data_IF_823081426745
#
_entry.id   IF_823081426745
#
_cell.length_a   1.000
_cell.length_b   1.000
_cell.length_c   1.000
_cell.angle_alpha   90.00
_cell.angle_beta   90.00
_cell.angle_gamma   90.00
#
_symmetry.space_group_name_H-M   'P 1'
#
loop_
_entity.id
_entity.type
_entity.pdbx_description
1 polymer ?
#
# COMPACT_ATOMS: atom_id res chain seq x y z
N UNK A 1 -7.39 -8.99 63.75
CA UNK A 1 -7.51 -10.48 63.42
C UNK A 1 -9.12 -10.64 63.48
N UNK A 2 -9.07 -10.93 62.17
CA UNK A 2 -10.16 -11.76 60.98
C UNK A 2 -12.13 -11.40 61.08
N UNK A 3 -12.30 -11.00 60.19
CA UNK A 3 -13.41 -11.04 59.18
C UNK A 3 -14.68 -10.49 59.60
N UNK A 4 -15.71 -10.18 58.87
CA UNK A 4 -16.68 -10.39 57.75
C UNK A 4 -17.36 -9.32 56.99
N UNK A 5 -17.79 -9.95 55.64
CA UNK A 5 -18.72 -9.21 54.96
C UNK A 5 -19.92 -9.36 55.22
N UNK A 6 -20.93 -8.56 54.82
CA UNK A 6 -21.86 -8.30 54.41
C UNK A 6 -22.79 -6.94 53.73
N UNK A 7 -23.60 -7.40 52.73
CA UNK A 7 -23.78 -6.63 51.73
C UNK A 7 -25.33 -5.76 52.25
N UNK A 8 -25.12 -3.93 51.62
CA UNK A 8 -26.02 -3.19 51.90
C UNK A 8 -26.97 -2.88 50.39
N UNK A 9 -27.69 -2.90 49.95
CA UNK A 9 -28.71 -2.66 48.85
C UNK A 9 -29.21 -0.77 48.70
N UNK A 10 -29.59 -0.81 47.24
CA UNK A 10 -30.66 0.83 47.62
C UNK A 10 -30.14 2.13 46.89
N UNK A 11 -31.16 2.55 46.02
CA UNK A 11 -30.63 3.69 45.13
C UNK A 11 -30.68 3.99 43.37
N UNK A 12 -32.37 3.09 43.62
CA UNK A 12 -32.60 3.87 42.06
C UNK A 12 -33.04 5.33 41.81
N UNK A 13 -32.52 5.50 40.80
CA UNK A 13 -32.77 7.35 40.21
C UNK A 13 -33.39 6.64 38.57
N UNK A 14 -34.40 6.70 38.80
CA UNK A 14 -34.93 6.84 36.93
C UNK A 14 -34.95 7.98 36.37
N UNK A 15 -33.98 8.04 35.14
CA UNK A 15 -34.32 9.16 33.98
C UNK A 15 -35.00 8.37 33.03
N UNK A 16 -35.88 8.93 32.29
CA UNK A 16 -36.42 8.46 31.15
C UNK A 16 -36.37 9.82 30.07
N UNK A 17 -35.74 9.76 29.46
CA UNK A 17 -36.03 10.08 28.00
C UNK A 17 -35.20 9.31 26.79
N UNK A 18 -35.76 8.98 25.83
CA UNK A 18 -36.48 9.01 25.07
C UNK A 18 -35.89 9.90 23.47
N UNK A 19 -34.44 9.31 23.36
CA UNK A 19 -34.09 9.60 21.72
C UNK A 19 -34.14 8.18 20.92
N UNK A 20 -35.43 8.58 19.48
CA UNK A 20 -34.93 7.47 18.82
C UNK A 20 -34.00 6.93 18.18
N UNK A 21 -33.89 5.83 18.38
CA UNK A 21 -32.29 5.02 18.09
C UNK A 21 -32.81 5.11 16.21
N UNK A 22 -31.92 5.96 15.93
CA UNK A 22 -31.22 5.83 14.70
C UNK A 22 -30.75 4.62 14.51
N UNK A 23 -31.26 4.02 13.86
CA UNK A 23 -30.43 2.48 13.24
C UNK A 23 -29.46 3.61 12.19
N UNK A 24 -28.28 3.56 13.04
CA UNK A 24 -26.84 3.75 11.59
C UNK A 24 -27.34 2.43 11.25
N UNK A 25 -27.48 2.59 9.84
CA UNK A 25 -26.43 1.71 9.01
C UNK A 25 -25.47 1.63 9.47
N UNK A 26 -24.88 0.56 10.14
CA UNK A 26 -23.53 0.30 9.86
C UNK A 26 -22.96 0.32 8.46
N UNK A 27 -22.71 1.37 7.88
CA UNK A 27 -21.95 1.22 6.71
C UNK A 27 -21.26 0.31 6.37
N UNK A 28 -21.17 -0.66 5.56
CA UNK A 28 -20.97 -1.95 5.07
C UNK A 28 -18.90 -1.29 4.79
N UNK A 29 -18.09 -2.09 6.20
CA UNK A 29 -16.77 -1.98 6.16
C UNK A 29 -16.04 -2.56 4.68
N UNK A 30 -15.70 -1.64 4.27
CA UNK A 30 -14.63 -2.12 2.81
C UNK A 30 -13.37 -2.66 3.50
N UNK A 31 -12.52 -3.54 3.31
CA UNK A 31 -11.11 -3.79 4.23
C UNK A 31 -10.43 -3.14 3.22
N UNK A 32 -10.48 -2.61 1.85
CA UNK A 32 -10.19 -2.15 1.21
C UNK A 32 -10.26 -0.57 1.01
N UNK A 33 -11.05 0.17 1.90
CA UNK A 33 -11.29 1.51 1.86
C UNK A 33 -10.06 1.90 1.93
N UNK A 34 -9.07 1.31 2.37
CA UNK A 34 -7.23 2.34 2.67
C UNK A 34 -6.75 1.02 1.65
N UNK A 35 -5.70 1.61 0.52
CA UNK A 35 -4.32 0.67 0.39
C UNK A 35 -3.44 1.76 0.01
N UNK A 36 -2.47 0.75 -0.35
CA UNK A 36 -0.85 1.42 -0.71
C UNK A 36 -0.50 0.91 -1.82
N UNK A 37 -0.08 1.97 -2.52
CA UNK A 37 -0.06 1.71 -3.84
C UNK A 37 1.80 2.21 -3.94
N UNK A 38 2.66 0.74 -4.23
CA UNK A 38 4.38 1.19 -3.95
C UNK A 38 4.63 1.26 -5.45
N UNK A 39 5.41 2.08 -5.46
CA UNK A 39 6.09 2.06 -7.28
C UNK A 39 7.58 2.05 -6.96
N UNK A 40 7.91 0.68 -7.71
CA UNK A 40 9.04 -0.31 -7.80
C UNK A 40 9.81 0.57 -8.96
N UNK A 41 11.18 -0.13 -8.89
CA UNK A 41 12.16 0.01 -9.93
C UNK A 41 11.55 -1.01 -10.97
N UNK A 42 12.14 -1.01 -12.59
CA UNK A 42 11.69 -1.89 -13.46
C UNK A 42 12.66 -2.85 -12.61
N UNK A 43 12.05 -4.19 -12.87
CA UNK A 43 12.23 -5.70 -12.43
C UNK A 43 12.09 -5.53 -11.31
N UNK A 44 11.65 -4.83 -10.14
CA UNK A 44 11.54 -5.32 -8.75
C UNK A 44 10.19 -5.29 -8.08
N UNK A 45 8.82 -4.87 -8.88
CA UNK A 45 7.85 -5.34 -8.54
C UNK A 45 7.22 -6.39 -8.06
N UNK A 46 7.51 -7.33 -8.51
CA UNK A 46 6.83 -8.97 -8.77
C UNK A 46 7.68 -9.46 -7.57
N UNK A 47 8.71 -8.93 -7.30
CA UNK A 47 9.57 -10.00 -6.07
C UNK A 47 9.10 -9.00 -4.67
N UNK A 48 8.49 -7.76 -4.77
CA UNK A 48 8.54 -6.75 -3.68
C UNK A 48 6.49 -7.45 -3.33
N UNK A 49 6.09 -7.27 -4.75
CA UNK A 49 4.66 -7.85 -4.68
C UNK A 49 4.58 -9.57 -4.01
N UNK A 50 5.15 -10.24 -4.47
CA UNK A 50 5.12 -11.79 -4.05
C UNK A 50 5.68 -12.08 -2.62
N UNK A 51 6.89 -10.72 -2.06
CA UNK A 51 7.00 -10.78 -0.72
C UNK A 51 6.23 -10.39 0.82
N UNK A 52 5.01 -9.09 0.14
CA UNK A 52 4.52 -8.49 1.05
C UNK A 52 3.06 -9.47 0.73
N UNK A 53 2.31 -9.81 -0.74
CA UNK A 53 1.53 -11.26 -0.24
C UNK A 53 1.53 -12.30 0.55
N UNK A 54 2.53 -12.76 0.65
CA UNK A 54 3.50 -13.93 1.64
C UNK A 54 3.24 -13.31 3.38
N UNK A 55 3.32 -12.16 3.30
CA UNK A 55 3.72 -11.97 5.35
C UNK A 55 1.79 -11.57 5.05
N UNK A 56 1.10 -10.51 4.27
CA UNK A 56 -0.30 -10.45 4.67
C UNK A 56 -1.21 -11.70 4.64
N UNK A 57 -0.96 -13.05 3.95
CA UNK A 57 -1.17 -14.16 4.20
C UNK A 57 -1.07 -14.94 5.41
N UNK A 58 -0.36 -14.17 5.98
CA UNK A 58 -0.50 -14.83 7.90
C UNK A 58 -1.34 -14.18 8.35
N UNK A 59 -1.87 -13.20 7.86
CA UNK A 59 -3.26 -12.51 8.24
C UNK A 59 -4.38 -13.11 7.64
N UNK A 60 -4.35 -12.54 6.78
CA UNK A 60 -5.49 -13.25 5.56
C UNK A 60 -4.96 -13.28 4.27
N UNK A 61 -5.50 -14.39 3.61
CA UNK A 61 -5.34 -14.86 2.17
C UNK A 61 -5.78 -14.18 1.03
N UNK A 62 -6.69 -13.57 1.28
CA UNK A 62 -7.38 -12.50 0.34
C UNK A 62 -7.07 -10.78 0.60
N UNK A 63 -6.72 -10.84 1.71
CA UNK A 63 -6.21 -9.21 2.15
C UNK A 63 -5.38 -9.03 1.17
N UNK A 64 -5.53 -8.09 -0.38
CA UNK A 64 -4.62 -7.37 -0.85
C UNK A 64 -4.42 -6.08 -0.81
N UNK A 65 -3.73 -5.28 0.28
CA UNK A 65 -3.80 -3.96 0.42
C UNK A 65 -2.85 -3.16 0.15
N UNK A 66 -1.61 -3.71 -0.53
CA UNK A 66 -0.55 -3.25 -1.07
C UNK A 66 -0.90 -3.57 -3.01
N UNK A 67 -0.53 -2.65 -3.86
CA UNK A 67 -0.33 -2.54 -5.06
C UNK A 67 1.13 -2.25 -5.24
N UNK A 68 1.93 -3.35 -5.69
CA UNK A 68 3.34 -2.85 -6.62
C UNK A 68 3.38 -2.96 -8.10
N UNK A 69 3.55 -1.70 -8.83
CA UNK A 69 4.02 -1.14 -9.91
C UNK A 69 5.39 -0.68 -10.18
N UNK A 70 5.57 -0.82 -11.65
CA UNK A 70 6.67 -0.03 -11.72
C UNK A 70 6.59 1.39 -12.50
N UNK A 71 7.93 2.32 -12.19
CA UNK A 71 8.23 3.20 -12.74
C UNK A 71 8.60 3.17 -14.54
N UNK A 72 8.84 3.98 -15.40
CA UNK A 72 8.71 4.04 -16.54
C UNK A 72 10.80 3.85 -16.74
N UNK A 73 11.41 4.32 -15.98
CA UNK A 73 12.69 4.17 -16.13
C UNK A 73 13.39 4.49 -14.68
N UNK A 74 14.39 3.62 -14.44
CA UNK A 74 15.17 3.62 -13.19
C UNK A 74 15.74 4.57 -12.79
N UNK A 75 14.81 5.38 -11.87
CA UNK A 75 15.64 6.38 -10.82
C UNK A 75 17.76 6.27 -10.24
N UNK A 76 18.22 7.15 -11.42
CA UNK A 76 19.90 7.18 -10.70
C UNK A 76 19.42 7.50 -9.22
N UNK A 77 19.70 6.40 -8.30
CA UNK A 77 20.17 7.10 -6.87
C UNK A 77 20.63 7.83 -6.81
N UNK A 78 19.98 9.25 -6.37
CA UNK A 78 20.22 10.70 -5.75
C UNK A 78 21.23 10.40 -4.96
N UNK A 79 22.55 10.53 -4.07
CA UNK A 79 22.88 10.55 -2.79
C UNK A 79 22.33 11.32 -2.03
N UNK A 80 21.59 10.61 -1.11
CA UNK A 80 20.44 11.41 -0.73
C UNK A 80 21.81 12.60 0.47
N UNK A 81 21.11 14.09 0.27
CA UNK A 81 21.48 14.91 1.34
C UNK A 81 22.22 14.37 2.60
N UNK A 82 23.51 14.57 3.43
CA UNK A 82 23.34 14.12 4.74
C UNK A 82 22.23 15.09 5.34
N UNK A 83 20.69 14.59 5.52
CA UNK A 83 19.76 15.47 6.11
C UNK A 83 19.66 14.52 7.56
N UNK A 84 19.77 15.29 8.74
CA UNK A 84 18.73 14.07 10.22
C UNK A 84 17.96 13.56 9.59
N UNK A 85 18.35 11.93 10.11
CA UNK A 85 16.97 10.84 9.68
C UNK A 85 16.19 11.50 9.79
N UNK A 86 15.63 11.32 8.51
CA UNK A 86 14.45 12.47 7.99
C UNK A 86 13.20 11.20 8.65
N UNK A 87 12.45 11.22 8.75
CA UNK A 87 11.38 10.25 9.26
C UNK A 87 10.50 10.40 8.23
N UNK A 88 10.21 8.95 7.40
CA UNK A 88 9.02 9.26 6.37
C UNK A 88 7.50 9.25 7.01
N UNK A 89 6.73 9.93 6.24
CA UNK A 89 5.38 10.23 6.47
C UNK A 89 4.57 9.00 6.69
N UNK A 90 4.69 8.20 5.86
CA UNK A 90 4.01 6.88 6.25
C UNK A 90 4.78 5.78 6.61
N UNK A 91 3.96 5.41 7.69
CA UNK A 91 4.21 3.40 8.19
C UNK A 91 3.28 3.05 7.85
N UNK A 92 4.32 1.18 7.89
CA UNK A 92 2.84 0.13 7.92
C UNK A 92 3.31 -0.78 9.10
N UNK A 93 2.33 -0.77 9.96
CA UNK A 93 2.79 -1.26 11.48
C UNK A 93 1.48 -2.57 11.59
N UNK A 94 2.54 -3.94 11.41
CA UNK A 94 1.81 -5.50 11.67
C UNK A 94 2.08 -6.03 13.26
N UNK A 95 0.69 -5.83 13.71
CA UNK A 95 0.53 -6.55 15.24
C UNK A 95 0.09 -7.80 14.74
N UNK A 96 1.28 -8.78 15.31
CA UNK A 96 0.96 -10.16 14.98
C UNK A 96 1.28 -11.20 16.13
N UNK A 97 0.04 -11.73 16.40
CA UNK A 97 -0.06 -13.03 17.85
C UNK A 97 1.37 -13.45 17.66
N UNK A 98 1.91 -13.45 19.09
CA UNK A 98 3.71 -14.23 19.39
C UNK A 98 3.35 -15.71 18.62
N UNK A 99 2.36 -16.34 18.67
CA UNK A 99 2.54 -17.59 17.82
C UNK A 99 2.51 -17.66 16.34
N UNK A 100 2.11 -16.58 16.13
CA UNK A 100 2.79 -16.19 14.30
C UNK A 100 4.48 -15.56 14.50
N UNK A 101 5.05 -15.20 15.30
CA UNK A 101 6.30 -14.97 15.52
C UNK A 101 7.15 -15.92 16.15
N UNK A 102 7.49 -16.80 15.86
CA UNK A 102 8.12 -17.83 16.97
C UNK A 102 9.55 -17.70 16.94
N UNK A 103 10.44 -17.08 15.78
CA UNK A 103 11.51 -16.60 16.03
C UNK A 103 11.80 -14.93 15.83
N UNK A 104 10.94 -14.03 16.26
CA UNK A 104 10.94 -12.81 16.26
C UNK A 104 11.63 -12.53 17.72
N UNK A 105 12.92 -11.89 17.77
CA UNK A 105 12.94 -11.02 18.85
C UNK A 105 11.87 -10.23 19.05
N UNK A 106 11.57 -9.79 20.61
CA UNK A 106 10.43 -9.35 21.17
C UNK A 106 11.10 -7.64 21.25
N UNK A 107 9.97 -6.90 19.67
CA UNK A 107 9.79 -5.77 19.00
C UNK A 107 11.53 -5.89 17.68
N UNK A 108 11.03 -5.71 16.44
CA UNK A 108 11.91 -5.51 15.67
C UNK A 108 11.46 -3.67 15.76
N UNK A 109 12.40 -2.76 15.35
CA UNK A 109 12.73 -1.67 14.96
C UNK A 109 12.24 -1.43 13.73
N UNK A 110 11.61 -0.09 13.10
CA UNK A 110 11.23 0.15 11.86
C UNK A 110 12.01 0.61 10.96
N UNK A 111 11.90 -0.60 9.93
CA UNK A 111 12.73 -0.82 8.68
C UNK A 111 12.72 -0.02 7.58
N UNK A 112 13.00 0.12 6.46
CA UNK A 112 12.27 0.49 5.15
C UNK A 112 12.89 -0.42 3.61
N UNK A 113 12.34 -0.92 3.29
CA UNK A 113 12.55 -1.56 2.21
C UNK A 113 13.37 -1.00 1.07
N UNK A 114 13.20 0.12 0.64
CA UNK A 114 13.80 0.91 -0.10
C UNK A 114 14.22 3.03 -0.10
N UNK A 115 14.59 3.47 -0.09
CA UNK A 115 13.98 4.51 0.13
C UNK A 115 13.07 5.60 -0.70
N UNK A 116 12.25 6.27 0.30
CA UNK A 116 10.88 6.68 -0.26
C UNK A 116 9.63 5.94 -0.34
N UNK A 117 9.75 4.52 0.38
CA UNK A 117 8.59 3.53 0.56
C UNK A 117 8.16 4.20 1.81
N UNK A 118 7.28 3.38 2.65
CA UNK A 118 6.97 3.53 3.89
C UNK A 118 7.94 2.87 5.21
N UNK A 119 7.95 2.98 5.97
CA UNK A 119 8.57 2.32 7.38
C UNK A 119 7.72 1.11 7.81
N UNK A 120 8.37 0.31 7.82
CA UNK A 120 7.81 -1.01 8.28
C UNK A 120 8.39 -1.25 9.68
N UNK A 121 6.87 -2.10 10.10
CA UNK A 121 7.35 -2.68 11.82
C UNK A 121 6.47 -3.78 11.73
N UNK A 122 7.09 -5.01 12.74
CA UNK A 122 6.17 -6.08 12.60
C UNK A 122 6.13 -6.23 14.14
N UNK A 123 5.44 -5.89 15.28
CA UNK A 123 5.07 -6.21 16.52
C UNK A 123 4.52 -7.02 17.02
N UNK A 124 4.76 -7.93 18.09
CA UNK A 124 4.24 -9.14 18.61
C UNK A 124 3.12 -8.34 19.88
N UNK A 125 2.08 -9.22 19.59
CA UNK A 125 1.05 -8.90 20.53
C UNK A 125 0.57 -10.72 21.50
N UNK A 126 0.51 -9.83 22.46
CA UNK A 126 -0.02 -11.22 23.61
C UNK A 126 -1.42 -11.83 23.17
N UNK A 127 -2.43 -11.40 22.82
CA UNK A 127 -3.84 -11.42 22.51
C UNK A 127 -4.86 -10.77 21.57
N UNK A 128 -5.61 -11.12 20.90
CA UNK A 128 -6.49 -9.71 20.39
C UNK A 128 -6.09 -10.08 19.04
N UNK A 129 -7.34 -9.61 17.62
CA UNK A 129 -6.78 -9.37 16.44
C UNK A 129 -5.57 -9.44 15.95
N UNK A 130 -5.19 -9.80 14.82
CA UNK A 130 -4.01 -9.71 14.02
C UNK A 130 -4.30 -8.37 12.90
N UNK A 131 -3.11 -6.86 13.54
CA UNK A 131 -3.68 -5.72 13.41
C UNK A 131 -2.74 -5.49 12.12
N UNK A 132 -3.70 -4.65 10.85
CA UNK A 132 -2.64 -3.73 9.69
C UNK A 132 -2.85 -2.47 9.86
N UNK A 133 -1.91 -1.36 10.39
CA UNK A 133 -1.87 -0.07 10.85
C UNK A 133 -1.28 0.75 9.84
N UNK A 134 -1.76 1.60 8.80
CA UNK A 134 -1.53 2.60 7.88
C UNK A 134 -1.12 3.48 9.49
N UNK A 135 0.06 3.89 9.17
CA UNK A 135 0.26 5.80 10.23
C UNK A 135 0.48 6.90 9.49
N UNK A 136 0.12 7.68 9.66
CA UNK A 136 0.68 8.85 8.50
C UNK A 136 1.33 9.97 9.89
N UNK A 137 2.50 9.96 9.83
CA UNK A 137 3.16 11.18 10.59
C UNK A 137 2.86 12.77 9.72
N UNK A 138 2.51 13.26 10.98
CA UNK A 138 2.18 14.16 10.43
C UNK A 138 3.02 15.55 11.32
N UNK A 139 3.34 16.87 10.90
CA UNK A 139 3.63 17.83 11.50
C UNK A 139 3.13 18.68 12.48
N UNK A 140 3.73 19.31 13.07
CA UNK A 140 3.23 19.79 14.69
C UNK A 140 2.02 20.69 14.53
N UNK A 141 2.35 21.75 13.77
CA UNK A 141 1.53 22.67 12.91
C UNK A 141 0.38 22.48 12.18
N UNK A 142 0.26 21.34 11.37
CA UNK A 142 -1.10 21.00 10.46
C UNK A 142 -1.51 19.89 11.02
N UNK A 143 -1.30 18.99 12.34
CA UNK A 143 -2.11 18.04 12.91
C UNK A 143 -3.90 18.12 12.57
N UNK A 144 -3.87 19.33 13.07
CA UNK A 144 -5.55 19.44 13.30
C UNK A 144 -6.04 19.38 11.71
N UNK A 145 -5.56 20.31 10.32
CA UNK A 145 -5.96 20.27 9.23
C UNK A 145 -5.78 18.87 8.67
N UNK A 146 -4.82 18.24 9.02
CA UNK A 146 -4.47 16.52 9.16
C UNK A 146 -5.98 15.58 9.07
N UNK A 147 -6.10 16.29 10.71
CA UNK A 147 -7.25 14.92 10.74
C UNK A 147 -8.50 15.24 10.08
N UNK A 148 -8.92 17.04 9.57
CA UNK A 148 -9.89 17.18 9.61
C UNK A 148 -9.84 16.41 8.05
N UNK A 149 -8.81 16.57 7.29
CA UNK A 149 -8.84 15.79 5.97
C UNK A 149 -8.91 14.60 5.83
N UNK A 150 -8.12 13.58 6.65
CA UNK A 150 -8.23 12.43 6.57
C UNK A 150 -9.96 11.48 7.08
N UNK A 151 -10.48 12.86 8.27
CA UNK A 151 -11.92 12.84 9.00
C UNK A 151 -12.92 12.75 7.48
N UNK A 152 -12.73 13.44 6.80
CA UNK A 152 -13.60 13.85 5.33
C UNK A 152 -13.49 12.81 4.27
N UNK A 153 -12.30 12.16 4.42
CA UNK A 153 -11.74 11.78 2.92
C UNK A 153 -12.48 9.75 3.67
N UNK A 154 -11.90 9.82 4.46
CA UNK A 154 -12.60 8.36 5.92
C UNK A 154 -14.29 8.22 5.82
N UNK A 155 -15.23 9.71 5.85
CA UNK A 155 -16.09 9.77 6.49
C UNK A 155 -16.22 8.95 7.87
N UNK A 156 -15.48 9.20 8.67
CA UNK A 156 -15.57 8.20 10.02
C UNK A 156 -14.79 9.28 10.99
N UNK A 157 -15.04 9.44 12.11
CA UNK A 157 -14.82 9.84 13.07
C UNK A 157 -13.45 8.86 14.12
N UNK A 158 -12.45 9.37 14.17
CA UNK A 158 -11.01 8.47 15.00
C UNK A 158 -11.90 7.74 16.22
N UNK A 159 -11.64 6.43 16.36
CA UNK A 159 -12.32 6.13 17.57
C UNK A 159 -11.19 6.10 18.39
N UNK A 160 -9.87 6.38 18.43
CA UNK A 160 -9.65 6.53 19.68
C UNK A 160 -8.55 8.25 19.64
N UNK A 161 -8.66 8.79 20.49
CA UNK A 161 -7.85 10.12 20.35
C UNK A 161 -7.21 10.41 21.86
N UNK A 162 -5.86 10.84 21.59
CA UNK A 162 -4.62 11.72 22.06
C UNK A 162 -4.27 12.76 21.54
N UNK A 163 -3.50 13.34 22.58
CA UNK A 163 -3.12 14.62 22.17
C UNK A 163 -2.47 14.86 20.75
N UNK A 164 -1.88 13.50 20.50
CA UNK A 164 -0.59 13.48 19.13
C UNK A 164 -0.59 12.15 18.85
N UNK A 165 -1.76 11.12 18.94
CA UNK A 165 -1.85 10.02 17.93
C UNK A 165 -3.85 9.96 17.88
N UNK A 166 -4.10 9.55 16.57
CA UNK A 166 -5.50 9.01 17.05
C UNK A 166 -5.58 7.62 15.88
N UNK A 167 -6.61 7.12 16.12
CA UNK A 167 -6.65 6.03 15.17
C UNK A 167 -8.61 5.55 14.58
N UNK A 168 -8.07 5.77 13.39
CA UNK A 168 -9.44 5.76 12.05
C UNK A 168 -9.57 4.17 12.34
N UNK A 169 -11.22 3.37 12.60
CA UNK A 169 -11.27 1.91 12.45
C UNK A 169 -11.25 2.00 11.22
N UNK A 170 -10.87 1.08 9.77
CA UNK A 170 -11.34 0.84 8.56
C UNK A 170 -12.01 -0.15 8.33
N UNK A 171 -11.26 -1.37 9.28
CA UNK A 171 -12.67 -2.91 8.89
C UNK A 171 -12.04 -3.52 10.38
N UNK A 172 -13.12 -4.26 10.77
CA UNK A 172 -12.75 -5.02 11.86
C UNK A 172 -13.49 -6.13 11.46
N UNK A 173 -13.31 -7.31 11.66
CA UNK A 173 -13.58 -9.08 11.62
C UNK A 173 -13.23 -9.93 13.00
N UNK A 174 -13.42 -10.99 12.76
CA UNK A 174 -13.08 -11.90 13.94
C UNK A 174 -11.10 -12.08 14.02
N UNK A 175 -11.14 -12.33 13.03
CA UNK A 175 -9.44 -12.50 12.79
C UNK A 175 -8.59 -11.17 12.75
N UNK A 176 -9.31 -9.94 11.95
CA UNK A 176 -8.26 -8.87 11.47
C UNK A 176 -8.78 -8.01 11.99
N UNK A 177 -8.19 -6.92 12.09
CA UNK A 177 -8.85 -5.25 12.31
C UNK A 177 -7.39 -4.69 11.52
N UNK A 178 -8.04 -3.54 10.42
CA UNK A 178 -7.53 -2.48 9.87
C UNK A 178 -7.45 -1.32 10.32
N UNK A 179 -6.37 -0.91 10.36
CA UNK A 179 -6.50 0.86 10.90
C UNK A 179 -5.76 1.63 10.09
N UNK A 180 -6.40 2.68 10.24
CA UNK A 180 -5.31 4.04 9.81
C UNK A 180 -5.49 4.85 10.72
N UNK A 181 -4.02 5.46 11.03
CA UNK A 181 -3.63 6.17 12.18
C UNK A 181 -3.17 7.48 11.77
N UNK A 182 -3.46 8.46 12.90
CA UNK A 182 -2.36 9.90 12.20
C UNK A 182 -1.15 9.79 13.75
N UNK A 183 0.23 10.08 13.44
CA UNK A 183 0.68 10.02 14.89
C UNK A 183 1.54 12.03 14.44
N UNK A 184 1.49 12.87 15.21
CA UNK A 184 1.89 13.85 15.08
C UNK A 184 3.29 13.83 15.95
N UNK A 185 4.09 14.33 14.78
CA UNK A 185 5.68 14.88 15.13
C UNK A 185 6.05 15.48 16.53
N UNK A 186 6.85 15.38 17.14
CA UNK A 186 7.56 17.04 18.11
C UNK A 186 7.62 17.72 17.02
N UNK A 187 7.46 19.37 17.57
CA UNK A 187 7.38 20.51 16.81
C UNK A 187 8.93 20.91 15.64
N UNK A 188 9.94 19.54 16.38
CA UNK A 188 11.51 19.67 15.87
C UNK A 188 11.80 19.13 14.97
N UNK A 189 10.52 18.23 14.38
CA UNK A 189 10.95 17.35 13.50
C UNK A 189 9.22 17.33 12.51
N UNK A 190 10.05 17.45 11.11
CA UNK A 190 9.05 17.15 10.25
C UNK A 190 9.18 15.68 9.14
N UNK A 191 7.62 15.63 8.95
CA UNK A 191 7.55 14.29 7.45
C UNK A 191 8.12 14.26 6.64
N UNK A 192 8.59 13.55 6.03
CA UNK A 192 9.14 13.51 4.67
C UNK A 192 8.41 12.39 3.89
N UNK A 193 7.34 13.27 2.81
CA UNK A 193 6.18 12.50 2.02
C UNK A 193 7.44 11.73 1.68
N UNK A 194 6.75 10.09 1.35
CA UNK A 194 7.06 8.80 0.70
C UNK A 194 6.96 8.99 -1.04
N UNK A 195 7.66 9.44 -1.65
CA UNK A 195 7.83 9.51 -3.20
C UNK A 195 7.88 8.27 -3.88
N UNK A 196 7.79 7.38 -3.14
CA UNK A 196 7.62 6.25 -4.31
C UNK A 196 6.35 5.06 -3.49
N UNK A 197 5.55 5.63 -2.75
CA UNK A 197 4.01 5.22 -2.17
C UNK A 197 3.21 5.95 -1.92
N UNK A 198 1.95 5.62 -2.37
CA UNK A 198 0.86 6.73 -2.38
C UNK A 198 -0.49 6.15 -1.61
N UNK A 199 -0.90 6.98 -0.95
CA UNK A 199 -2.60 5.99 -0.24
C UNK A 199 -3.33 6.35 -0.96
N UNK A 200 -4.39 5.34 -1.26
CA UNK A 200 -5.37 4.65 -2.00
C UNK A 200 -6.42 4.90 -1.18
N UNK A 201 -7.47 5.49 -1.21
CA UNK A 201 -8.55 5.52 -0.30
C UNK A 201 -9.89 5.12 -1.26
N UNK A 202 -10.94 4.52 -1.41
CA UNK A 202 -12.26 4.44 -2.05
C UNK A 202 -13.07 5.10 -1.36
N UNK A 203 -13.77 5.63 -2.41
CA UNK A 203 -14.63 7.30 -1.75
C UNK A 203 -16.13 6.99 -2.85
N UNK A 204 -16.93 7.19 -2.22
CA UNK A 204 -18.47 7.03 -2.53
C UNK A 204 -18.72 8.00 -4.02
N UNK A 205 -18.49 9.24 -3.74
CA UNK A 205 -18.71 10.29 -4.05
C UNK A 205 -17.93 11.14 -3.97
N UNK A 206 -17.14 11.01 -5.39
CA UNK A 206 -15.96 12.39 -5.74
C UNK A 206 -16.68 13.78 -5.50
N UNK A 207 -17.72 13.90 -6.59
CA UNK A 207 -18.15 15.40 -6.36
C UNK A 207 -18.74 16.18 -5.42
N UNK A 208 -19.11 15.05 -4.52
CA UNK A 208 -19.32 16.10 -3.76
C UNK A 208 -18.11 15.92 -2.89
N UNK A 209 -17.15 15.31 -3.06
CA UNK A 209 -15.98 15.61 -1.63
C UNK A 209 -15.21 16.28 -2.26
N UNK A 210 -14.85 17.14 -3.47
CA UNK A 210 -13.67 17.89 -4.33
C UNK A 210 -14.05 19.33 -4.14
N UNK A 211 -14.97 19.31 -3.66
CA UNK A 211 -15.31 20.63 -3.47
C UNK A 211 -15.15 21.08 -1.52
N UNK A 212 -14.71 20.13 -1.07
CA UNK A 212 -14.45 20.19 0.28
C UNK A 212 -13.23 19.97 0.82
N UNK A 213 -12.43 19.55 -0.25
CA UNK A 213 -11.05 19.83 -0.15
C UNK A 213 -10.28 20.69 0.04
N UNK A 214 -8.98 20.86 0.62
CA UNK A 214 -8.23 21.96 0.67
C UNK A 214 -7.33 22.30 -0.22
N UNK A 215 -6.89 21.21 -0.85
CA UNK A 215 -5.63 20.93 -1.77
C UNK A 215 -6.90 20.77 -3.13
N UNK A 216 -6.19 21.25 -4.35
CA UNK A 216 -6.93 21.02 -5.59
C UNK A 216 -6.84 19.54 -5.77
N UNK A 217 -7.90 18.38 -6.50
CA UNK A 217 -8.15 17.82 -6.72
C UNK A 217 -8.36 16.91 -7.82
N UNK A 218 -7.58 16.74 -8.77
CA UNK A 218 -7.88 15.89 -10.25
C UNK A 218 -7.41 15.07 -10.88
N UNK A 219 -8.65 14.71 -11.85
CA UNK A 219 -8.42 13.24 -12.55
C UNK A 219 -7.31 12.90 -12.94
N UNK A 220 -6.71 11.64 -12.75
CA UNK A 220 -5.79 11.27 -13.30
C UNK A 220 -5.61 10.06 -14.28
N UNK A 221 -7.08 9.38 -14.19
CA UNK A 221 -7.36 7.81 -15.07
C UNK A 221 -8.93 7.92 -14.96
N UNK A 222 -9.71 7.65 -15.72
CA UNK A 222 -11.54 6.43 -15.13
C UNK A 222 -11.24 6.91 -13.92
N UNK A 223 -12.31 7.09 -13.18
CA UNK A 223 -12.26 6.58 -11.50
C UNK A 223 -11.28 7.14 -10.95
N UNK A 224 -10.20 7.28 -11.44
CA UNK A 224 -9.10 7.61 -10.06
C UNK A 224 -8.76 9.17 -10.06
N UNK A 225 -8.60 9.94 -9.00
CA UNK A 225 -8.34 11.18 -8.50
C UNK A 225 -7.17 11.69 -8.07
N UNK A 226 -6.52 12.78 -7.97
CA UNK A 226 -5.15 13.13 -7.00
C UNK A 226 -5.69 14.17 -6.14
N UNK A 227 -4.95 14.32 -5.02
CA UNK A 227 -5.05 15.49 -4.34
C UNK A 227 -3.53 15.03 -3.23
N UNK A 228 -3.41 16.16 -2.42
CA UNK A 228 -2.23 16.19 -1.41
C UNK A 228 -3.05 16.62 0.00
N UNK A 229 -2.25 16.13 1.05
CA UNK A 229 -2.27 16.62 2.61
C UNK A 229 -1.68 17.82 2.55
N UNK A 230 -1.90 18.33 3.91
CA UNK A 230 -1.14 19.63 4.09
C UNK A 230 0.45 19.22 4.12
N UNK A 231 0.77 18.20 4.61
CA UNK A 231 2.35 17.84 4.31
C UNK A 231 2.66 17.67 3.36
N UNK A 232 2.02 17.63 2.18
CA UNK A 232 2.90 17.31 1.23
C UNK A 232 2.57 16.02 0.59
N UNK A 233 1.83 15.17 1.21
CA UNK A 233 1.31 13.93 0.88
C UNK A 233 0.63 13.23 -0.13
N UNK A 234 1.17 12.63 -1.41
CA UNK A 234 -0.22 12.57 -2.97
C UNK A 234 -0.83 11.49 -1.87
N UNK A 235 -2.22 12.13 -2.10
CA UNK A 235 -3.54 10.85 -1.79
C UNK A 235 -3.81 11.04 -3.33
N UNK A 236 -4.43 9.17 -3.26
CA UNK A 236 -5.55 9.32 -4.21
C UNK A 236 -6.61 8.80 -4.26
N UNK A 237 -7.74 9.21 -4.78
CA UNK A 237 -9.04 9.03 -4.46
C UNK A 237 -9.73 7.89 -5.83
N UNK A 238 -10.34 7.08 -5.16
CA UNK A 238 -10.87 5.77 -5.86
C UNK A 238 -12.37 6.04 -5.86
N UNK A 239 -12.62 6.36 -7.02
CA UNK A 239 -14.26 6.17 -7.52
C UNK A 239 -14.96 5.27 -8.14
N UNK A 240 -15.53 4.19 -7.99
CA UNK A 240 -16.47 3.27 -8.57
C UNK A 240 -17.23 2.54 -7.46
N UNK A 241 -18.10 0.88 -8.14
CA UNK A 241 -18.69 0.15 -7.49
C UNK A 241 -18.03 -0.69 -6.87
N UNK A 242 -18.07 -1.09 -5.39
CA UNK A 242 -17.55 -2.38 -4.76
C UNK A 242 -16.97 -3.50 -5.46
N UNK A 243 -17.84 -3.72 -7.03
CA UNK A 243 -17.48 -4.56 -6.77
C UNK A 243 -16.70 -4.22 -8.90
N UNK A 244 -16.93 -3.74 -8.95
CA UNK A 244 -15.81 -3.36 -10.22
C UNK A 244 -14.45 -2.69 -9.49
N UNK A 245 -14.63 -2.17 -8.39
CA UNK A 245 -13.13 -1.98 -7.85
C UNK A 245 -12.49 -3.02 -7.66
N UNK A 246 -13.03 -4.34 -7.02
CA UNK A 246 -12.26 -5.79 -6.78
C UNK A 246 -12.33 -5.91 -7.82
N UNK A 247 -12.60 -6.23 -9.02
CA UNK A 247 -12.11 -6.55 -10.14
C UNK A 247 -10.84 -6.39 -11.07
N UNK A 248 -10.62 -4.54 -10.62
CA UNK A 248 -9.49 -4.13 -11.03
C UNK A 248 -8.20 -4.58 -10.25
N UNK A 249 -8.52 -4.88 -8.87
CA UNK A 249 -7.57 -6.07 -7.55
C UNK A 249 -7.32 -7.30 -7.99
N UNK A 250 -8.43 -8.33 -8.14
CA UNK A 250 -8.66 -9.74 -8.70
C UNK A 250 -8.33 -10.48 -10.22
N UNK A 251 -7.58 -9.27 -11.11
CA UNK A 251 -7.10 -9.66 -12.32
C UNK A 251 -6.12 -10.96 -12.32
N UNK A 252 -6.02 -12.16 -12.48
CA UNK A 252 -5.02 -13.17 -12.19
C UNK A 252 -3.93 -12.61 -13.67
N UNK A 253 -3.17 -13.09 -12.75
CA UNK A 253 -1.82 -13.71 -13.74
C UNK A 253 -2.60 -14.04 -14.89
N UNK A 254 -2.43 -14.01 -16.22
CA UNK A 254 -2.44 -15.35 -16.98
C UNK A 254 -2.12 -16.12 -16.61
N UNK A 255 -2.95 -17.38 -16.62
CA UNK A 255 -2.55 -18.70 -16.03
C UNK A 255 -1.75 -18.92 -17.30
N UNK A 256 -0.59 -19.32 -17.44
CA UNK A 256 -0.05 -19.80 -18.91
C UNK A 256 -0.76 -20.42 -18.93
N UNK A 257 -1.64 -21.38 -19.88
CA UNK A 257 -1.97 -22.38 -20.54
C UNK A 257 -0.86 -23.24 -20.79
N UNK A 258 -0.87 -24.57 -19.55
CA UNK A 258 -0.07 -25.68 -19.42
C UNK A 258 -0.24 -26.26 -20.75
N UNK A 259 0.23 -26.50 -21.34
CA UNK A 259 0.67 -27.34 -22.75
C UNK A 259 -0.49 -28.05 -22.84
N UNK A 260 -1.54 -28.22 -23.93
CA UNK A 260 -2.09 -29.73 -24.00
C UNK A 260 -1.39 -30.35 -25.23
N UNK A 261 -1.12 -31.50 -25.14
CA UNK A 261 -0.18 -31.90 -26.35
C UNK A 261 -1.02 -32.14 -27.57
N UNK A 262 -0.87 -31.80 -28.72
CA UNK A 262 -1.38 -32.48 -30.45
C UNK A 262 -1.46 -33.82 -30.54
N UNK A 263 -2.44 -34.56 -30.87
CA UNK A 263 -2.35 -35.85 -31.00
C UNK A 263 -2.96 -36.02 -32.82
N UNK A 264 -1.50 -35.89 -33.40
CA UNK A 264 -1.72 -36.84 -34.67
C UNK A 264 -0.60 -37.15 -35.54
N UNK A 265 0.27 -38.08 -35.49
CA UNK A 265 0.22 -39.28 -36.23
C UNK A 265 0.81 -38.60 -37.70
N UNK A 266 2.33 -38.97 -37.88
CA UNK A 266 3.30 -39.92 -38.45
C UNK A 266 2.77 -39.51 -40.10
N UNK A 267 3.73 -39.13 -41.01
CA UNK A 267 4.24 -39.70 -42.04
C UNK A 267 5.55 -39.18 -42.09
N UNK A 268 6.80 -39.86 -43.34
CA UNK A 268 8.38 -40.26 -43.20
C UNK A 268 8.58 -39.24 -44.38
N UNK A 269 10.02 -38.72 -44.43
CA UNK A 269 11.19 -38.10 -45.11
C UNK A 269 11.65 -39.06 -45.75
N UNK A 270 12.18 -38.73 -47.06
CA UNK A 270 12.96 -40.15 -47.92
C UNK A 270 14.21 -38.54 -48.01
N UNK A 271 15.28 -39.88 -48.38
CA UNK A 271 17.16 -39.66 -47.76
C UNK A 271 17.66 -38.46 -48.71
N UNK A 272 18.69 -38.15 -48.75
CA UNK A 272 20.28 -37.85 -48.58
C UNK A 272 20.37 -37.75 -50.16
N UNK A 273 21.50 -36.47 -50.24
CA UNK A 273 22.63 -36.73 -50.95
C UNK A 273 23.42 -35.33 -50.62
N UNK A 274 24.91 -35.88 -49.89
CA UNK A 274 26.29 -34.94 -49.96
C UNK A 274 26.83 -34.69 -51.17
N UNK A 275 27.55 -33.73 -50.72
CA UNK A 275 28.05 -32.62 -51.91
C UNK A 275 29.04 -31.37 -52.00
N UNK A 276 30.11 -31.39 -51.31
CA UNK A 276 31.14 -30.50 -51.18
C UNK A 276 32.07 -31.27 -52.21
N UNK A 277 32.99 -30.32 -52.90
CA UNK A 277 33.75 -29.41 -52.65
C UNK A 277 34.61 -28.36 -54.14
N UNK A 278 35.25 -26.97 -53.94
CA UNK A 278 36.07 -26.60 -54.55
C UNK A 278 35.67 -25.75 -55.73
N UNK A 279 36.14 -24.76 -56.12
CA UNK A 279 37.18 -24.25 -56.61
C UNK A 279 37.51 -22.55 -57.03
N UNK A 280 38.54 -21.75 -56.93
CA UNK A 280 39.57 -20.74 -57.90
C UNK A 280 38.47 -19.66 -58.49
N UNK A 281 38.92 -18.35 -58.25
CA UNK A 281 40.01 -17.76 -58.50
C UNK A 281 39.45 -16.68 -59.32
N UNK A 282 39.53 -15.18 -59.44
CA UNK A 282 41.18 -14.02 -59.12
C UNK A 282 40.77 -12.83 -59.25
N UNK A 283 41.13 -11.99 -58.69
CA UNK A 283 41.73 -10.40 -58.89
C UNK A 283 41.11 -9.31 -59.58
N UNK A 284 41.61 -8.51 -58.98
CA UNK A 284 42.36 -7.02 -58.50
C UNK A 284 41.67 -5.73 -58.61
N UNK A 285 41.80 -4.89 -57.78
CA UNK A 285 42.64 -3.80 -57.43
C UNK A 285 42.25 -2.69 -56.01
N UNK A 286 43.55 -2.14 -55.65
CA UNK A 286 43.13 -0.45 -54.62
C UNK A 286 44.05 0.08 -55.08
N UNK A 287 43.39 1.70 -55.43
CA UNK A 287 44.37 2.61 -54.20
C UNK A 287 43.00 3.34 -53.64
N UNK A 288 43.12 3.54 -51.77
CA UNK A 288 43.72 5.27 -51.34
C UNK A 288 43.81 5.98 -51.60
N UNK A 289 43.13 7.40 -51.24
CA UNK A 289 43.63 8.13 -50.55
C UNK A 289 42.09 9.02 -50.59
N UNK A 290 41.93 9.56 -48.94
CA UNK A 290 42.65 10.28 -48.08
C UNK A 290 42.07 12.08 -48.29
N UNK A 291 41.47 12.44 -47.07
CA UNK A 291 41.52 14.00 -46.43
C UNK A 291 40.76 15.32 -47.34
N UNK A 292 40.51 16.36 -46.86
CA UNK A 292 40.14 16.77 -45.03
C UNK A 292 39.69 17.73 -45.34
N UNK A 293 39.21 18.51 -44.20
CA UNK A 293 39.01 20.09 -43.80
C UNK A 293 37.61 20.69 -43.28
N UNK A 294 36.96 20.88 -42.71
CA UNK A 294 36.33 21.65 -42.17
C UNK A 294 36.94 22.65 -41.62
N UNK A 295 36.89 23.97 -41.65
CA UNK A 295 37.39 25.25 -41.00
C UNK A 295 37.33 25.02 -39.26
#
# INVERSE_FOLDING_TARGET
MCCSYEEGTCGQEEKKGSGIGELSVEEPQDPFLVSIHIIADPGESQPLQEAIDRVLAWIHPDLQLFRVSERRASRRRRKAPKAKAAQPALAVVLFLQEGLLPYLPCSQDFFMLAPGTPLWAIRPVHYGREIVRFTIYCRHDNYADILKFYELILRRSPSQRKTDFCIFPVFSSLDVDIQFSLKRLPCDQNPVPTDNSVLEFRVKDIGELVPLLPNPCSPISEGRWQTEDHDGNKVLLQSGTPQEITTCWLRPAPLVADGMPNPAVSAPSPPVTDGRPGSHRDRTEVPMDVQSLKP
#
